data_IF_233009331016
#
_entry.id   IF_233009331016
#
_cell.length_a   1.000
_cell.length_b   1.000
_cell.length_c   1.000
_cell.angle_alpha   90.00
_cell.angle_beta   90.00
_cell.angle_gamma   90.00
#
_symmetry.space_group_name_H-M   'P 1'
#
loop_
_entity.id
_entity.type
_entity.pdbx_description
1 polymer ?
#
# COMPACT_ATOMS: atom_id res chain seq x y z
N UNK A 1 27.68 38.52 -39.71
CA UNK A 1 26.87 37.21 -40.52
C UNK A 1 26.65 36.14 -39.84
N UNK A 2 27.46 35.26 -39.39
CA UNK A 2 27.47 33.75 -38.44
C UNK A 2 26.90 34.27 -37.42
N UNK A 3 26.95 35.27 -36.33
CA UNK A 3 26.44 35.27 -35.11
C UNK A 3 25.03 35.87 -35.42
N UNK A 4 24.12 36.79 -36.29
CA UNK A 4 23.06 37.00 -36.41
C UNK A 4 22.22 35.38 -36.91
N UNK A 5 23.00 34.73 -37.80
CA UNK A 5 22.26 33.39 -38.03
C UNK A 5 22.00 32.52 -36.68
N UNK A 6 22.80 32.20 -35.82
CA UNK A 6 23.18 31.48 -34.75
C UNK A 6 21.84 32.53 -33.45
N UNK A 7 22.00 33.44 -33.39
CA UNK A 7 21.04 34.12 -32.71
C UNK A 7 19.53 34.13 -33.27
N UNK A 8 19.30 33.96 -34.26
CA UNK A 8 18.08 34.11 -34.95
C UNK A 8 17.74 32.29 -34.98
N UNK A 9 18.34 31.62 -34.82
CA UNK A 9 17.57 30.18 -35.09
C UNK A 9 17.89 29.82 -33.38
N UNK A 10 18.61 30.18 -32.48
CA UNK A 10 18.09 30.25 -31.05
C UNK A 10 16.83 30.82 -30.58
N UNK A 11 16.92 32.00 -30.93
CA UNK A 11 15.21 32.33 -31.13
C UNK A 11 14.12 32.02 -31.41
N UNK A 12 14.04 31.06 -32.14
CA UNK A 12 13.02 29.92 -33.49
C UNK A 12 13.35 28.37 -32.25
N UNK A 13 14.32 28.43 -31.95
CA UNK A 13 14.40 27.01 -30.54
C UNK A 13 14.14 26.72 -29.50
N UNK A 14 14.30 28.27 -28.57
CA UNK A 14 13.91 28.09 -27.96
C UNK A 14 12.53 28.12 -27.40
N UNK A 15 11.82 29.09 -27.90
CA UNK A 15 9.98 28.51 -27.71
C UNK A 15 9.57 26.78 -28.24
N UNK A 16 10.20 26.66 -29.18
CA UNK A 16 9.70 25.05 -29.46
C UNK A 16 10.24 24.07 -28.10
N UNK A 17 11.66 24.43 -27.52
CA UNK A 17 12.09 23.56 -26.58
C UNK A 17 11.35 24.33 -25.33
N UNK A 18 10.86 25.28 -24.93
CA UNK A 18 9.87 25.93 -24.05
C UNK A 18 8.26 25.17 -24.40
N UNK A 19 7.88 25.01 -25.76
CA UNK A 19 6.67 24.41 -25.93
C UNK A 19 6.44 22.91 -25.73
N UNK A 20 7.84 21.87 -25.43
CA UNK A 20 7.83 20.57 -25.34
C UNK A 20 8.12 20.77 -23.91
N UNK A 21 9.15 21.29 -23.31
CA UNK A 21 9.62 21.26 -21.45
C UNK A 21 8.37 21.88 -20.89
N UNK A 22 7.43 22.49 -21.20
CA UNK A 22 5.77 23.00 -21.10
C UNK A 22 4.80 21.82 -21.19
N UNK A 23 5.06 20.27 -21.18
CA UNK A 23 4.86 19.35 -21.52
C UNK A 23 3.73 18.72 -22.73
N UNK A 24 3.67 19.74 -23.42
CA UNK A 24 3.17 19.52 -24.77
C UNK A 24 3.54 18.43 -25.41
N UNK A 25 2.97 17.49 -26.02
CA UNK A 25 3.55 16.18 -26.75
C UNK A 25 2.24 16.32 -28.24
N UNK A 26 3.42 15.80 -28.81
CA UNK A 26 2.06 15.90 -30.50
C UNK A 26 1.97 14.31 -30.47
N UNK A 27 0.70 13.93 -30.79
CA UNK A 27 -0.12 12.73 -30.79
C UNK A 27 -0.88 12.59 -31.58
N UNK A 28 -0.47 11.96 -32.99
CA UNK A 28 -1.59 11.61 -34.02
C UNK A 28 -2.57 11.44 -33.84
N UNK A 29 -3.79 11.66 -34.39
CA UNK A 29 -4.92 11.77 -34.48
C UNK A 29 -5.81 12.96 -33.44
N UNK A 30 -4.64 13.26 -32.77
CA UNK A 30 -5.55 14.62 -31.29
C UNK A 30 -4.61 15.99 -31.29
N UNK A 31 -3.82 15.56 -31.71
CA UNK A 31 -3.05 17.35 -31.95
C UNK A 31 -1.72 16.98 -30.71
N UNK A 32 -1.60 18.48 -30.57
CA UNK A 32 -0.62 18.93 -29.34
C UNK A 32 -1.94 19.11 -28.20
N UNK A 33 -1.05 17.36 -27.00
CA UNK A 33 -1.43 17.48 -25.68
C UNK A 33 -0.82 17.25 -24.66
N UNK A 34 -1.22 17.76 -23.34
CA UNK A 34 -0.89 18.03 -22.31
C UNK A 34 -0.39 16.74 -21.80
N UNK A 35 0.53 15.81 -21.50
CA UNK A 35 0.70 14.54 -21.08
C UNK A 35 0.86 14.67 -19.29
N UNK A 36 0.76 13.63 -18.65
CA UNK A 36 0.84 13.24 -17.71
C UNK A 36 2.33 12.09 -17.73
N UNK A 37 2.37 11.38 -16.12
CA UNK A 37 2.93 10.07 -16.15
C UNK A 37 2.41 9.06 -14.94
N UNK A 38 2.78 8.43 -15.09
CA UNK A 38 2.73 6.94 -13.76
C UNK A 38 4.12 7.01 -13.27
N UNK A 39 4.00 6.71 -12.01
CA UNK A 39 5.39 6.03 -11.45
C UNK A 39 4.90 4.84 -10.38
N UNK A 40 5.54 3.86 -10.67
CA UNK A 40 5.13 2.25 -9.69
C UNK A 40 6.16 2.23 -8.75
N UNK A 41 5.75 2.37 -7.47
CA UNK A 41 6.97 1.22 -6.77
C UNK A 41 6.47 0.07 -6.81
N UNK A 42 7.16 -0.81 -6.88
CA UNK A 42 7.15 -2.72 -6.31
C UNK A 42 8.46 -3.26 -5.55
N UNK A 43 7.77 -3.25 -4.25
CA UNK A 43 8.58 -3.45 -3.40
C UNK A 43 9.25 -5.03 -3.25
N UNK A 44 8.69 -5.91 -4.21
CA UNK A 44 8.86 -7.30 -4.68
C UNK A 44 9.55 -7.43 -5.39
N UNK A 45 10.29 -8.61 -5.35
CA UNK A 45 11.10 -8.70 -6.78
C UNK A 45 10.71 -10.07 -7.13
N UNK A 46 10.77 -9.99 -8.73
CA UNK A 46 10.12 -10.89 -9.33
C UNK A 46 8.83 -10.46 -9.70
N UNK A 47 8.23 -9.52 -9.98
CA UNK A 47 6.61 -9.13 -10.07
C UNK A 47 6.89 -8.45 -11.54
N UNK A 48 5.17 -9.09 -12.09
CA UNK A 48 4.90 -8.44 -13.04
C UNK A 48 4.47 -7.16 -12.80
N UNK A 49 4.35 -6.19 -13.95
CA UNK A 49 3.94 -4.92 -13.75
C UNK A 49 3.11 -5.23 -15.16
N UNK A 50 1.65 -4.75 -15.18
CA UNK A 50 1.50 -4.10 -16.75
C UNK A 50 0.49 -2.91 -16.27
N UNK A 51 0.25 -2.08 -17.49
CA UNK A 51 -0.37 -0.89 -17.50
C UNK A 51 -1.70 -1.23 -18.72
N UNK A 52 -3.13 -1.26 -18.23
CA UNK A 52 -4.40 -1.43 -19.10
C UNK A 52 -3.82 -2.95 -20.14
N UNK A 53 -3.46 -3.68 -19.42
CA UNK A 53 -3.15 -4.76 -20.24
C UNK A 53 -1.84 -4.78 -20.78
N UNK A 54 -1.02 -4.05 -20.95
CA UNK A 54 0.39 -3.94 -21.68
C UNK A 54 1.54 -3.95 -20.88
N UNK A 55 2.16 -5.27 -21.25
CA UNK A 55 3.31 -5.20 -19.94
C UNK A 55 4.28 -4.66 -20.18
N UNK A 56 4.63 -3.32 -18.88
CA UNK A 56 5.78 -3.15 -18.65
C UNK A 56 6.88 -3.10 -18.71
N UNK A 57 6.98 -4.39 -17.55
CA UNK A 57 8.37 -4.84 -17.18
C UNK A 57 8.07 -5.96 -15.79
N UNK A 58 9.13 -6.57 -15.72
CA UNK A 58 9.43 -7.54 -14.51
C UNK A 58 10.22 -6.59 -13.19
N UNK A 59 9.84 -6.79 -11.47
CA UNK A 59 10.59 -5.83 -11.22
C UNK A 59 12.03 -7.06 -10.74
N UNK A 60 13.23 -6.12 -10.32
CA UNK A 60 13.88 -6.76 -10.03
C UNK A 60 14.63 -7.06 -8.42
N UNK A 61 15.71 -7.21 -7.90
CA UNK A 61 15.93 -6.64 -7.10
C UNK A 61 16.21 -5.13 -7.02
N UNK A 62 17.32 -4.65 -7.64
CA UNK A 62 17.37 -3.40 -8.13
C UNK A 62 16.93 -2.63 -8.59
N UNK A 63 15.89 -3.03 -9.36
CA UNK A 63 15.04 -2.07 -10.29
C UNK A 63 13.80 -2.30 -9.99
N UNK A 64 13.09 -1.66 -8.90
CA UNK A 64 11.83 -1.61 -8.19
C UNK A 64 11.01 -0.75 -8.11
N UNK A 65 11.20 0.41 -9.39
CA UNK A 65 10.34 1.29 -9.56
C UNK A 65 10.17 1.76 -10.97
N UNK A 66 8.97 1.59 -11.55
CA UNK A 66 8.65 1.80 -13.06
C UNK A 66 7.70 2.86 -13.25
N UNK A 67 8.42 4.07 -14.20
CA UNK A 67 8.16 5.26 -14.79
C UNK A 67 7.60 5.00 -16.27
N UNK A 68 6.51 5.65 -16.44
CA UNK A 68 5.81 5.56 -17.94
C UNK A 68 5.28 6.84 -17.58
N UNK A 69 5.75 7.72 -18.58
CA UNK A 69 5.28 9.52 -19.07
C UNK A 69 4.58 8.95 -20.53
N UNK A 70 4.31 10.29 -21.16
CA UNK A 70 4.01 10.49 -22.02
C UNK A 70 2.32 10.07 -22.16
N UNK A 71 1.99 10.03 -21.36
CA UNK A 71 -0.02 9.38 -20.86
C UNK A 71 -0.65 10.94 -20.80
N UNK A 72 -1.88 10.21 -21.68
CA UNK A 72 -2.75 11.27 -22.03
C UNK A 72 -3.29 11.09 -20.79
N UNK A 73 -4.36 12.47 -20.21
CA UNK A 73 -4.87 12.82 -18.85
C UNK A 73 -6.11 11.43 -19.16
N UNK A 74 -5.86 10.50 -18.10
CA UNK A 74 -7.26 9.76 -18.41
C UNK A 74 -7.26 9.04 -16.72
N UNK A 75 -8.10 7.64 -17.20
CA UNK A 75 -8.06 6.40 -16.16
C UNK A 75 -7.36 5.36 -16.64
N UNK A 76 -6.13 4.89 -15.60
CA UNK A 76 -5.12 3.93 -16.07
C UNK A 76 -5.68 2.21 -15.00
N UNK A 77 -5.72 1.30 -15.71
CA UNK A 77 -5.57 -0.05 -14.50
C UNK A 77 -3.88 -0.32 -14.39
N UNK A 78 -3.91 -0.41 -13.31
CA UNK A 78 -2.52 -1.08 -13.10
C UNK A 78 -2.46 -2.60 -12.35
N UNK A 79 -1.93 -3.26 -12.74
CA UNK A 79 -2.09 -4.66 -12.67
C UNK A 79 -0.52 -5.32 -12.27
N UNK A 80 -0.47 -5.52 -11.31
CA UNK A 80 1.13 -6.20 -10.23
C UNK A 80 0.42 -7.72 -9.93
N UNK A 81 1.74 -8.42 -10.53
CA UNK A 81 1.33 -10.03 -10.25
C UNK A 81 2.60 -10.37 -9.86
N UNK A 82 2.55 -11.60 -8.82
CA UNK A 82 3.75 -12.58 -8.86
C UNK A 82 3.40 -13.48 -8.25
N UNK A 83 3.90 -14.89 -8.45
CA UNK A 83 4.13 -16.44 -8.03
C UNK A 83 3.97 -16.15 -6.54
N UNK A 84 2.95 -16.68 -5.91
CA UNK A 84 2.72 -17.39 -4.57
C UNK A 84 1.99 -16.15 -3.99
N UNK A 85 1.79 -14.68 -4.56
CA UNK A 85 0.62 -13.94 -4.20
C UNK A 85 0.12 -13.52 -4.80
N UNK A 86 -0.85 -12.50 -4.49
CA UNK A 86 -2.42 -12.11 -4.79
C UNK A 86 -2.52 -11.37 -5.94
N UNK A 87 -2.93 -11.45 -7.07
CA UNK A 87 -2.73 -9.84 -7.57
C UNK A 87 -3.04 -8.90 -7.40
N UNK A 88 -2.08 -7.41 -7.83
CA UNK A 88 -3.08 -6.34 -6.86
C UNK A 88 -3.09 -5.45 -7.94
N UNK A 89 -4.67 -4.94 -7.74
CA UNK A 89 -4.98 -3.87 -9.17
C UNK A 89 -5.20 -2.90 -8.54
N UNK A 90 -4.51 -1.67 -9.42
CA UNK A 90 -5.25 -0.36 -8.99
C UNK A 90 -5.50 0.23 -10.27
N UNK A 91 -6.63 1.65 -10.15
CA UNK A 91 -6.56 2.23 -11.35
C UNK A 91 -6.13 3.53 -10.50
N UNK A 92 -5.61 4.08 -11.68
CA UNK A 92 -4.93 5.47 -11.62
C UNK A 92 -5.08 6.52 -12.14
N UNK A 93 -5.90 7.93 -11.75
CA UNK A 93 -6.14 8.91 -12.36
C UNK A 93 -5.09 9.52 -13.19
N UNK A 94 -4.88 9.93 -14.37
CA UNK A 94 -3.63 10.68 -14.69
C UNK A 94 -4.16 12.23 -15.20
N UNK A 95 -3.09 13.33 -14.96
CA UNK A 95 -3.14 14.91 -15.11
C UNK A 95 -2.65 14.99 -15.58
N UNK A 96 -2.61 16.09 -16.99
CA UNK A 96 -1.75 17.14 -17.49
C UNK A 96 -0.74 17.28 -16.20
N UNK A 97 0.42 17.26 -17.27
CA UNK A 97 1.67 17.89 -16.45
C UNK A 97 1.95 17.26 -14.86
N UNK A 98 1.73 16.30 -14.41
CA UNK A 98 1.33 15.51 -13.24
C UNK A 98 1.71 13.89 -13.24
N UNK A 99 2.18 13.91 -12.03
CA UNK A 99 2.67 11.76 -11.85
C UNK A 99 1.77 11.81 -11.00
N UNK A 100 0.94 10.46 -11.21
CA UNK A 100 0.65 9.80 -10.46
C UNK A 100 1.19 8.64 -9.71
N UNK A 101 1.79 8.97 -8.56
CA UNK A 101 2.38 7.77 -7.88
C UNK A 101 1.76 6.50 -7.46
N UNK A 102 2.45 5.47 -7.31
CA UNK A 102 1.46 4.20 -6.39
C UNK A 102 2.64 3.07 -5.79
N UNK A 103 2.32 2.51 -4.80
CA UNK A 103 3.18 1.49 -4.15
C UNK A 103 2.21 0.27 -4.47
N UNK A 104 3.01 -0.92 -5.21
CA UNK A 104 2.24 -2.27 -5.10
C UNK A 104 2.32 -2.68 -3.69
N UNK A 105 1.20 -3.41 -2.77
CA UNK A 105 0.49 -4.04 -2.06
C UNK A 105 0.54 -5.39 -2.43
N UNK A 106 1.02 -6.41 -2.46
CA UNK A 106 1.31 -7.88 -2.57
C UNK A 106 0.69 -8.54 -1.20
N UNK A 107 -0.38 -9.17 -0.99
CA UNK A 107 -1.02 -9.99 -0.21
C UNK A 107 -0.54 -11.28 -0.43
N UNK A 108 0.18 -12.82 0.32
CA UNK A 108 0.30 -13.51 -0.19
C UNK A 108 -0.91 -14.62 0.06
N UNK A 109 -1.16 -15.46 -1.15
CA UNK A 109 -2.37 -16.51 -1.39
C UNK A 109 -2.34 -17.10 -0.05
N UNK A 110 -1.18 -17.98 0.62
CA UNK A 110 -0.89 -18.49 1.70
C UNK A 110 -0.84 -18.39 2.62
N UNK A 111 -1.96 -17.39 3.99
CA UNK A 111 -1.54 -17.24 5.39
C UNK A 111 -2.26 -17.97 5.89
N UNK A 112 -1.08 -18.60 7.14
CA UNK A 112 -1.09 -19.40 7.86
C UNK A 112 -0.93 -19.15 9.39
N UNK A 113 -2.06 -20.08 9.71
CA UNK A 113 -2.33 -19.20 11.64
C UNK A 113 -1.73 -20.77 12.64
N UNK A 114 -0.60 -20.72 12.72
CA UNK A 114 0.24 -22.04 13.28
C UNK A 114 0.09 -21.14 14.90
N UNK A 115 -0.76 -22.98 15.30
CA UNK A 115 -0.48 -23.00 16.85
C UNK A 115 0.32 -23.04 17.57
N UNK A 116 0.87 -22.03 18.81
CA UNK A 116 2.08 -21.69 19.31
C UNK A 116 1.80 -22.86 20.83
N UNK A 117 2.62 -23.79 21.10
CA UNK A 117 2.71 -24.29 22.54
C UNK A 117 4.09 -24.06 23.30
N UNK A 118 4.11 -24.54 23.99
CA UNK A 118 5.35 -25.04 25.29
C UNK A 118 5.09 -26.47 25.24
N UNK A 119 6.61 -27.19 25.88
CA UNK A 119 6.26 -28.40 25.84
C UNK A 119 6.12 -28.99 24.81
N UNK A 120 5.76 -30.89 24.95
CA UNK A 120 5.37 -31.27 23.98
C UNK A 120 4.55 -30.80 23.04
N UNK A 121 4.27 -30.26 21.88
CA UNK A 121 3.57 -29.94 20.54
C UNK A 121 3.55 -31.80 19.30
N UNK A 122 2.29 -31.74 18.59
CA UNK A 122 2.01 -32.17 17.63
C UNK A 122 2.98 -31.38 16.13
N UNK A 123 3.27 -32.11 15.01
CA UNK A 123 3.77 -31.71 13.55
C UNK A 123 3.39 -30.16 13.44
N UNK A 124 1.91 -30.02 13.44
CA UNK A 124 1.73 -28.88 13.05
C UNK A 124 1.79 -27.25 13.74
N UNK A 125 2.15 -27.51 14.95
CA UNK A 125 2.13 -26.69 16.80
C UNK A 125 3.41 -26.17 16.30
N UNK A 126 4.18 -24.82 16.58
CA UNK A 126 4.66 -24.24 16.76
C UNK A 126 5.57 -24.25 18.08
N UNK A 127 6.63 -24.85 18.74
CA UNK A 127 6.86 -25.38 19.98
C UNK A 127 7.86 -23.77 20.50
N UNK A 128 7.88 -23.35 21.48
CA UNK A 128 8.48 -22.18 21.49
C UNK A 128 8.68 -22.79 22.95
N UNK A 129 9.64 -21.48 23.58
CA UNK A 129 10.24 -21.78 25.25
C UNK A 129 9.03 -21.38 26.04
N UNK A 130 9.07 -21.83 27.13
CA UNK A 130 8.28 -21.41 28.13
C UNK A 130 8.12 -19.74 28.27
N UNK A 131 9.13 -19.36 28.51
CA UNK A 131 8.95 -17.80 28.82
C UNK A 131 8.62 -16.95 27.21
N UNK A 132 8.70 -17.23 26.55
CA UNK A 132 8.35 -16.26 25.38
C UNK A 132 6.96 -17.15 25.36
N UNK A 133 6.40 -18.15 25.56
CA UNK A 133 4.52 -18.15 25.58
C UNK A 133 4.51 -17.35 26.34
N UNK A 134 5.35 -17.18 27.56
CA UNK A 134 4.33 -16.59 28.80
C UNK A 134 4.36 -14.86 28.71
N UNK A 135 5.16 -14.45 28.24
CA UNK A 135 5.69 -13.04 27.51
C UNK A 135 4.31 -12.84 26.67
N UNK A 136 4.34 -13.62 25.44
CA UNK A 136 3.30 -13.69 24.46
C UNK A 136 1.99 -13.45 25.23
N UNK A 137 1.48 -14.64 26.04
CA UNK A 137 0.40 -14.36 26.83
C UNK A 137 0.10 -13.00 27.48
N UNK A 138 1.38 -12.81 28.20
CA UNK A 138 1.29 -11.31 29.37
C UNK A 138 1.08 -10.33 28.04
N UNK A 139 1.33 -10.29 27.24
CA UNK A 139 1.40 -9.11 25.91
C UNK A 139 -0.23 -9.02 25.70
N UNK A 140 -1.41 -10.37 25.72
CA UNK A 140 -2.64 -9.86 25.91
C UNK A 140 -3.55 -9.44 27.29
N UNK A 141 -3.00 -9.04 28.16
CA UNK A 141 -3.29 -8.47 29.17
C UNK A 141 -3.09 -7.03 29.13
N UNK A 142 -2.46 -6.53 28.54
CA UNK A 142 -2.15 -5.19 28.15
C UNK A 142 -3.37 -4.78 27.36
N UNK A 143 -4.40 -3.42 27.48
CA UNK A 143 -5.06 -3.17 26.64
C UNK A 143 -4.47 -2.42 25.10
N UNK A 144 -5.00 -2.58 24.52
CA UNK A 144 -4.44 -2.27 22.91
C UNK A 144 -4.64 -0.88 22.72
N UNK A 145 -3.72 0.21 22.33
CA UNK A 145 -3.92 1.42 21.87
C UNK A 145 -4.78 1.37 21.25
N UNK A 146 -5.92 2.87 21.66
CA UNK A 146 -6.47 3.43 19.86
C UNK A 146 -5.92 3.99 19.37
N UNK A 147 -4.71 4.45 19.41
CA UNK A 147 -4.07 4.97 18.18
C UNK A 147 -2.67 4.42 17.93
N UNK A 148 -2.30 4.32 17.45
CA UNK A 148 -0.84 3.09 16.47
C UNK A 148 0.07 4.53 15.57
N UNK A 149 0.90 5.41 16.22
CA UNK A 149 1.83 6.05 15.27
C UNK A 149 2.81 4.81 13.85
N UNK A 150 2.49 5.33 12.66
CA UNK A 150 3.37 4.70 11.58
C UNK A 150 4.73 5.23 11.45
N UNK A 151 5.57 4.56 10.38
CA UNK A 151 6.98 5.19 10.51
C UNK A 151 7.09 6.45 9.52
N UNK A 152 6.32 6.49 8.84
CA UNK A 152 5.95 7.92 8.03
C UNK A 152 5.45 8.98 8.33
N UNK A 153 4.88 8.90 9.50
CA UNK A 153 3.99 10.53 10.53
C UNK A 153 2.69 10.20 10.24
N UNK A 154 2.38 8.92 9.66
CA UNK A 154 1.03 8.76 9.35
C UNK A 154 0.26 7.95 10.87
N UNK A 155 -0.81 7.67 11.43
CA UNK A 155 -1.53 6.85 12.87
C UNK A 155 -2.39 6.02 12.33
N UNK A 156 -2.95 5.39 12.56
CA UNK A 156 -3.58 4.50 12.81
C UNK A 156 -4.46 4.94 14.09
N UNK A 157 -6.14 5.29 13.83
CA UNK A 157 -6.85 5.53 14.92
C UNK A 157 -8.18 4.77 14.87
N UNK A 158 -8.66 3.92 15.81
CA UNK A 158 -9.87 3.84 16.12
C UNK A 158 -10.98 4.96 16.94
N UNK A 159 -12.05 5.20 15.86
CA UNK A 159 -13.81 5.87 16.23
C UNK A 159 -14.63 5.12 16.00
N UNK A 160 -15.65 4.73 17.23
CA UNK A 160 -16.54 4.69 17.35
C UNK A 160 -16.64 2.55 16.56
N UNK A 161 -15.61 2.70 16.71
CA UNK A 161 -15.47 0.97 16.17
C UNK A 161 -15.26 0.81 14.71
N UNK A 162 -14.68 2.61 14.09
CA UNK A 162 -14.10 1.91 12.87
C UNK A 162 -12.74 2.55 12.62
N UNK A 163 -11.72 2.45 11.69
CA UNK A 163 -10.81 2.19 11.94
C UNK A 163 -10.09 3.07 10.51
N UNK A 164 -9.36 3.94 10.84
CA UNK A 164 -8.93 5.45 10.27
C UNK A 164 -7.51 5.33 9.87
N UNK A 165 -7.15 5.81 8.92
CA UNK A 165 -5.17 6.09 8.85
C UNK A 165 -5.61 7.63 8.90
N UNK A 166 -4.99 8.40 9.71
CA UNK A 166 -4.37 9.87 8.78
C UNK A 166 -2.99 9.95 9.19
N UNK A 167 -2.70 11.43 8.36
CA UNK A 167 -1.63 11.92 8.53
C UNK A 167 -1.53 12.61 9.87
N UNK A 168 -0.46 12.88 10.11
CA UNK A 168 -0.24 13.49 11.24
C UNK A 168 -0.41 15.33 11.17
N UNK A 169 1.21 15.88 11.67
CA UNK A 169 1.26 17.34 11.94
C UNK A 169 1.49 17.58 9.93
N UNK A 170 1.27 18.98 9.55
CA UNK A 170 1.04 19.43 8.41
C UNK A 170 2.64 18.96 7.42
N UNK A 171 3.73 18.97 8.31
CA UNK A 171 5.03 19.02 8.23
C UNK A 171 5.53 17.72 7.57
N UNK A 172 4.28 16.58 7.80
CA UNK A 172 4.65 15.00 6.93
C UNK A 172 3.82 15.54 5.93
N UNK A 173 5.35 14.97 5.07
CA UNK A 173 5.29 14.89 3.62
C UNK A 173 3.69 13.70 3.09
N UNK A 174 2.90 14.82 2.33
CA UNK A 174 1.80 13.50 1.66
C UNK A 174 2.29 12.46 1.20
N UNK A 175 1.95 11.54 1.23
CA UNK A 175 2.43 10.55 0.47
C UNK A 175 1.02 10.16 -0.46
N UNK A 176 1.52 9.56 -1.49
CA UNK A 176 0.57 9.30 -2.57
C UNK A 176 -0.61 8.27 -2.54
N UNK A 177 -0.42 7.94 -1.30
CA UNK A 177 -2.10 6.79 -0.66
C UNK A 177 -2.97 7.51 -0.44
N UNK A 178 -2.39 8.69 0.17
CA UNK A 178 -3.64 9.48 0.36
C UNK A 178 -4.37 10.65 -0.83
N UNK A 179 -3.61 10.63 -1.74
CA UNK A 179 -4.42 10.93 -3.56
C UNK A 179 -5.19 10.51 -4.61
N UNK A 180 -6.04 10.65 -4.21
CA UNK A 180 -7.40 9.89 -5.13
C UNK A 180 -7.25 10.22 -6.88
N UNK A 181 -6.18 11.44 -7.14
CA UNK A 181 -6.00 11.89 -7.93
C UNK A 181 -4.60 13.16 -7.45
N UNK A 182 -3.77 12.82 -8.88
CA UNK A 182 -2.50 13.37 -8.43
C UNK A 182 -2.91 15.27 -7.86
N UNK A 183 -3.94 15.68 -8.36
CA UNK A 183 -4.40 17.31 -7.46
C UNK A 183 -5.27 17.23 -6.51
N UNK A 184 -5.36 16.13 -6.06
CA UNK A 184 -6.60 15.90 -4.89
C UNK A 184 -6.39 14.91 -3.86
N UNK A 185 -5.95 15.03 -2.69
CA UNK A 185 -6.16 14.73 -1.75
C UNK A 185 -6.40 14.64 -0.40
N UNK A 186 -6.64 13.62 0.04
CA UNK A 186 -7.46 13.60 1.90
C UNK A 186 -6.61 13.52 2.81
N UNK A 187 -6.83 13.97 3.90
CA UNK A 187 -5.92 13.19 5.34
C UNK A 187 -6.27 12.32 5.95
N UNK A 188 -7.12 11.83 5.89
CA UNK A 188 -7.65 10.71 6.16
C UNK A 188 -8.16 9.43 4.86
N UNK A 189 -8.07 8.19 5.63
CA UNK A 189 -7.72 7.02 4.77
C UNK A 189 -8.74 6.05 5.77
N UNK A 190 -10.30 5.87 5.51
CA UNK A 190 -11.47 5.27 5.98
C UNK A 190 -10.66 3.23 5.55
N UNK A 191 -9.84 2.48 6.58
CA UNK A 191 -9.81 1.55 6.09
C UNK A 191 -10.92 0.55 6.51
N UNK A 192 -11.86 0.28 7.71
CA UNK A 192 -12.79 -0.16 8.40
C UNK A 192 -13.51 0.24 8.49
N UNK A 193 -15.02 0.84 8.03
CA UNK A 193 -16.28 1.87 7.99
C UNK A 193 -17.48 1.03 7.93
N UNK A 194 -17.74 -0.42 8.01
CA UNK A 194 -18.86 -1.12 7.83
C UNK A 194 -19.46 -1.58 8.92
N UNK A 195 -20.56 -2.33 9.57
CA UNK A 195 -21.13 -2.49 10.47
C UNK A 195 -20.28 -3.47 11.83
N UNK A 196 -19.16 -3.77 11.70
CA UNK A 196 -18.47 -4.10 12.20
C UNK A 196 -17.86 -3.22 13.55
N UNK A 197 -17.61 -4.05 14.74
CA UNK A 197 -16.59 -3.18 15.52
C UNK A 197 -15.24 -3.35 15.67
N UNK A 198 -14.49 -2.64 15.27
CA UNK A 198 -12.94 -2.87 15.41
C UNK A 198 -12.75 -2.48 16.59
N UNK A 199 -11.72 -3.78 17.32
CA UNK A 199 -11.29 -3.62 18.89
C UNK A 199 -9.99 -2.66 19.05
N UNK A 200 -9.00 -3.05 17.82
CA UNK A 200 -7.82 -3.30 17.36
C UNK A 200 -7.49 -2.90 15.90
N UNK A 201 -6.34 -1.78 16.38
CA UNK A 201 -5.38 -1.90 15.04
C UNK A 201 -4.15 -0.95 14.81
N UNK A 202 -3.58 -1.69 13.83
CA UNK A 202 -1.86 -1.26 14.10
C UNK A 202 -1.42 -1.63 12.67
N UNK A 203 -0.33 -1.23 12.32
CA UNK A 203 0.69 -0.80 10.58
C UNK A 203 1.42 -2.17 11.17
N UNK A 204 0.89 -3.05 10.01
CA UNK A 204 2.28 -4.39 9.89
C UNK A 204 1.86 -4.89 8.19
N UNK A 205 3.18 -5.28 7.97
CA UNK A 205 3.58 -5.48 7.08
C UNK A 205 3.01 -4.88 5.66
N UNK A 206 3.54 -3.44 5.90
CA UNK A 206 3.19 -2.29 5.17
C UNK A 206 1.73 -1.94 5.11
N UNK A 207 0.80 -2.69 5.56
CA UNK A 207 -1.17 -2.20 5.24
C UNK A 207 -0.99 -1.97 6.97
N UNK A 208 -2.21 -1.93 7.53
CA UNK A 208 -2.99 -1.89 8.38
C UNK A 208 -3.45 -3.46 9.04
N UNK A 209 -3.16 -3.84 9.78
CA UNK A 209 -4.06 -4.99 10.73
C UNK A 209 -4.82 -5.03 12.12
N UNK A 210 -6.47 -5.33 11.55
CA UNK A 210 -7.23 -4.82 12.16
C UNK A 210 -7.88 -5.83 12.93
N UNK A 211 -8.48 -6.08 14.24
CA UNK A 211 -9.59 -6.88 14.92
C UNK A 211 -11.02 -6.43 14.83
N UNK A 212 -11.70 -6.82 14.27
CA UNK A 212 -13.41 -7.15 14.52
C UNK A 212 -14.20 -8.04 15.33
N UNK A 213 -14.80 -7.60 16.09
CA UNK A 213 -15.57 -8.42 17.05
C UNK A 213 -16.45 -9.08 16.36
N UNK A 214 -16.93 -9.36 15.39
CA UNK A 214 -17.64 -9.75 14.68
C UNK A 214 -17.14 -11.12 13.99
N UNK A 215 -15.77 -10.67 13.24
CA UNK A 215 -15.18 -11.83 11.97
C UNK A 215 -14.12 -11.82 12.23
N UNK A 216 -12.79 -11.17 13.01
CA UNK A 216 -11.88 -11.65 13.45
C UNK A 216 -10.83 -10.50 12.87
N UNK A 217 -9.42 -11.41 12.73
CA UNK A 217 -8.39 -10.12 12.27
C UNK A 217 -8.49 -10.30 10.48
N UNK A 218 -7.85 -8.80 10.12
CA UNK A 218 -8.12 -8.67 8.89
C UNK A 218 -6.68 -8.33 8.56
N UNK A 219 -5.81 -7.70 7.26
CA UNK A 219 -4.78 -7.17 6.91
C UNK A 219 -5.25 -6.24 6.05
N UNK A 220 -5.72 -4.70 5.97
CA UNK A 220 -5.90 -4.10 4.64
C UNK A 220 -4.85 -2.94 4.19
N UNK A 221 -4.84 -2.55 3.25
CA UNK A 221 -3.98 -1.56 2.53
C UNK A 221 -4.68 -0.77 2.68
N UNK A 222 -3.57 0.50 3.18
CA UNK A 222 -4.34 2.04 3.34
C UNK A 222 -4.08 3.00 2.17
N UNK A 223 -4.80 2.72 1.36
CA UNK A 223 -5.02 3.58 -0.42
C UNK A 223 -6.48 4.40 -0.01
N UNK A 224 -6.64 5.14 -0.68
CA UNK A 224 -7.97 6.24 -0.54
C UNK A 224 -8.83 5.82 -1.80
N UNK A 225 -7.67 5.16 -3.05
CA UNK A 225 -8.06 4.99 -4.33
C UNK A 225 -8.89 3.58 -4.56
N UNK A 226 -9.67 3.30 -4.94
CA UNK A 226 -10.81 1.97 -5.15
C UNK A 226 -10.34 1.10 -6.28
N UNK A 227 -9.90 -0.30 -5.97
CA UNK A 227 -10.57 -0.84 -4.57
C UNK A 227 -9.46 -1.44 -3.53
N UNK A 228 -8.91 -0.90 -2.61
CA UNK A 228 -7.78 -1.21 -1.90
C UNK A 228 -8.25 -3.07 -1.57
N UNK A 229 -6.85 -3.53 -1.74
CA UNK A 229 -6.73 -4.76 -0.91
C UNK A 229 -7.03 -4.71 0.62
N UNK A 230 -7.80 -5.87 0.88
CA UNK A 230 -8.21 -6.47 1.94
C UNK A 230 -8.13 -7.77 2.14
N UNK A 231 -7.70 -8.77 2.84
CA UNK A 231 -7.52 -10.09 3.37
C UNK A 231 -7.94 -10.83 4.70
N UNK A 232 -9.11 -11.12 4.97
CA UNK A 232 -8.99 -11.76 6.08
C UNK A 232 -7.57 -12.82 6.14
N UNK A 233 -7.20 -12.69 7.85
CA UNK A 233 -5.87 -13.44 8.29
C UNK A 233 -5.98 -14.06 9.15
N UNK A 234 -7.12 -14.29 9.92
CA UNK A 234 -7.88 -15.31 10.64
C UNK A 234 -9.61 -14.70 10.98
N UNK A 235 -10.19 -15.18 10.29
CA UNK A 235 -11.65 -15.19 10.32
C UNK A 235 -12.27 -16.05 11.45
N UNK A 236 -12.01 -15.63 12.43
CA UNK A 236 -12.38 -16.28 13.74
C UNK A 236 -13.03 -15.10 14.49
N UNK A 237 -14.25 -14.98 15.31
CA UNK A 237 -15.27 -14.15 16.05
C UNK A 237 -13.83 -14.72 17.08
N UNK A 238 -14.14 -13.05 18.08
CA UNK A 238 -13.49 -12.76 19.29
C UNK A 238 -11.86 -12.92 19.26
N UNK A 239 -11.21 -13.49 18.12
CA UNK A 239 -9.79 -13.51 18.05
C UNK A 239 -9.62 -11.29 17.82
N UNK A 240 -8.31 -11.56 18.65
CA UNK A 240 -7.35 -10.73 18.91
C UNK A 240 -6.21 -10.14 18.81
N UNK A 241 -5.69 -9.42 18.38
CA UNK A 241 -4.08 -9.85 18.06
C UNK A 241 -3.29 -8.84 19.34
N UNK A 242 -1.92 -9.54 18.82
CA UNK A 242 -0.52 -8.37 19.06
C UNK A 242 0.85 -8.83 18.55
N UNK A 243 1.33 -6.94 17.76
CA UNK A 243 2.92 -7.05 17.05
C UNK A 243 3.77 -7.59 18.17
N UNK A 244 4.45 -8.52 18.23
CA UNK A 244 5.05 -8.82 18.82
C UNK A 244 6.59 -9.18 18.53
N UNK A 245 7.87 -8.57 18.54
CA UNK A 245 9.13 -8.88 17.43
C UNK A 245 9.22 -8.93 16.28
N UNK A 246 8.18 -8.06 15.71
CA UNK A 246 7.68 -8.11 14.45
C UNK A 246 6.98 -9.04 13.44
N UNK A 247 6.29 -9.95 14.67
CA UNK A 247 5.25 -11.31 14.05
C UNK A 247 4.01 -11.14 14.43
N UNK A 248 3.27 -11.31 13.64
CA UNK A 248 1.37 -11.34 14.01
C UNK A 248 1.17 -12.23 15.34
N UNK A 249 0.68 -11.87 15.96
CA UNK A 249 0.70 -13.17 16.98
C UNK A 249 -0.84 -12.93 17.42
N UNK A 250 -1.84 -13.87 16.88
CA UNK A 250 -3.65 -13.84 17.54
C UNK A 250 -4.10 -14.76 18.20
N UNK A 251 -4.80 -14.12 19.17
CA UNK A 251 -5.39 -14.90 20.31
C UNK A 251 -6.75 -15.62 20.40
N UNK A 252 -7.17 -16.49 20.34
CA UNK A 252 -8.66 -17.02 20.07
C UNK A 252 -9.14 -17.78 21.11
N UNK A 253 -9.54 -16.83 22.19
CA UNK A 253 -10.16 -17.94 23.78
C UNK A 253 -8.30 -18.42 24.34
N UNK A 254 -8.49 -19.44 24.89
CA UNK A 254 -6.63 -19.37 25.22
C UNK A 254 -5.98 -19.95 24.46
N UNK A 255 -6.07 -20.09 22.98
CA UNK A 255 -4.82 -20.36 22.45
C UNK A 255 -4.16 -19.34 21.37
N UNK A 256 -2.95 -19.54 21.26
CA UNK A 256 -2.02 -18.11 20.72
C UNK A 256 -1.95 -19.23 19.37
N UNK A 257 -1.74 -17.98 18.25
CA UNK A 257 -1.06 -18.68 16.96
C UNK A 257 -0.27 -17.53 16.21
N UNK A 258 0.41 -17.70 15.74
CA UNK A 258 1.45 -17.16 14.81
C UNK A 258 1.16 -17.22 14.02
N UNK A 259 0.93 -15.73 12.77
CA UNK A 259 0.76 -15.66 11.71
C UNK A 259 1.62 -15.60 10.57
N UNK A 260 1.93 -17.09 9.91
CA UNK A 260 2.70 -17.12 9.01
C UNK A 260 2.38 -16.73 7.43
N UNK A 261 3.05 -16.38 6.70
CA UNK A 261 3.30 -15.98 4.97
C UNK A 261 2.28 -14.66 5.22
N UNK A 262 2.99 -13.47 6.00
CA UNK A 262 2.75 -11.76 5.70
C UNK A 262 4.01 -11.49 5.99
#
# INVERSE_FOLDING_TARGET
MYLYGLILLFLICLPVALFFASGYNFRNGFGFIKTGGIFISVPYAGADVSINGEAVGTSGIVKRGFYIDNLAPSSYEILVTREGLRPWHRTLVVEENLVSDTRAFLIPNDIRAVLISYGAGASTTKVISKSEYDLYKAAFYVKAATSTRGAYGESVFIENGNVFVRLGDESVLQTSNFCGRPSYCVKEIPIENGAQKSLEASFFGGGVVYATKEEGVFLAEADIRPTPSVSPVYPRRGAIFRIIDGKLIVKNGNKLYEIEGL
#
